data_IF_003342035885
#
_entry.id   IF_003342035885
#
_cell.length_a   1.000
_cell.length_b   1.000
_cell.length_c   1.000
_cell.angle_alpha   90.00
_cell.angle_beta   90.00
_cell.angle_gamma   90.00
#
_symmetry.space_group_name_H-M   'P 1'
#
loop_
_entity.id
_entity.type
_entity.pdbx_description
1 polymer ?
#
# COMPACT_ATOMS: atom_id res chain seq x y z
N UNK A 1 3.51 22.70 7.94
CA UNK A 1 2.91 20.94 7.90
C UNK A 1 2.41 21.43 6.15
N UNK A 2 2.81 20.92 5.16
CA UNK A 2 1.87 21.13 3.87
C UNK A 2 1.37 19.74 4.11
N UNK A 3 -0.38 19.84 4.17
CA UNK A 3 -1.36 18.66 4.11
C UNK A 3 -1.21 18.08 2.93
N UNK A 4 -1.25 17.05 3.25
CA UNK A 4 -1.18 15.70 2.14
C UNK A 4 -2.57 15.64 1.54
N UNK A 5 -2.72 15.63 0.09
CA UNK A 5 -3.60 15.62 -0.43
C UNK A 5 -4.32 14.40 -0.49
N UNK A 6 -4.88 14.43 -0.81
CA UNK A 6 -6.05 12.66 -1.13
C UNK A 6 -5.34 12.15 -2.82
N UNK A 7 -5.25 13.41 -3.78
CA UNK A 7 -4.41 12.51 -5.02
C UNK A 7 -3.32 11.79 -4.46
N UNK A 8 -2.50 12.72 -3.84
CA UNK A 8 -0.79 12.79 -3.14
C UNK A 8 -0.74 10.82 -2.82
N UNK A 9 -2.18 10.89 -1.94
CA UNK A 9 -1.78 9.46 -1.05
C UNK A 9 -2.55 8.66 -2.03
N UNK A 10 -3.39 8.91 -3.18
CA UNK A 10 -3.89 7.96 -3.96
C UNK A 10 -2.78 7.35 -5.27
N UNK A 11 -1.94 8.73 -5.41
CA UNK A 11 -0.90 7.97 -6.35
C UNK A 11 0.38 7.21 -5.57
N UNK A 12 0.71 6.78 -4.50
CA UNK A 12 1.58 6.19 -3.40
C UNK A 12 0.84 5.09 -3.42
N UNK A 13 -0.48 4.97 -3.47
CA UNK A 13 -0.83 3.67 -3.15
C UNK A 13 -1.16 2.95 -4.31
N UNK A 14 -1.28 3.52 -5.60
CA UNK A 14 -1.54 3.25 -6.67
C UNK A 14 -0.05 2.95 -7.66
N UNK A 15 0.89 3.28 -6.94
CA UNK A 15 2.17 2.89 -7.55
C UNK A 15 2.93 1.69 -6.78
N UNK A 16 2.30 1.74 -5.42
CA UNK A 16 2.23 0.18 -4.56
C UNK A 16 1.79 -0.94 -5.14
N UNK A 17 0.57 -0.92 -5.47
CA UNK A 17 -0.38 -2.03 -6.17
C UNK A 17 0.01 -2.56 -6.80
N UNK A 18 0.67 -1.44 -8.18
CA UNK A 18 1.14 -2.04 -9.45
C UNK A 18 2.64 -2.47 -9.19
N UNK A 19 3.33 -1.75 -8.17
CA UNK A 19 4.31 -2.76 -8.14
C UNK A 19 4.77 -4.25 -7.29
N UNK A 20 3.46 -4.23 -6.61
CA UNK A 20 3.09 -5.41 -5.63
C UNK A 20 2.68 -6.68 -6.84
N UNK A 21 1.50 -6.29 -7.73
CA UNK A 21 1.41 -7.47 -9.43
C UNK A 21 2.05 -7.26 -10.18
N UNK A 22 3.49 -6.82 -10.20
CA UNK A 22 4.81 -7.16 -10.76
C UNK A 22 5.07 -7.78 -10.07
N UNK A 23 5.67 -7.49 -8.96
CA UNK A 23 6.61 -8.55 -7.81
C UNK A 23 5.96 -9.99 -7.73
N UNK A 24 4.57 -10.35 -8.11
CA UNK A 24 4.38 -12.04 -8.36
C UNK A 24 4.86 -12.62 -8.89
N UNK A 25 5.75 -12.31 -10.52
CA UNK A 25 6.36 -12.47 -11.43
C UNK A 25 7.46 -13.27 -10.73
N UNK A 26 7.91 -12.77 -9.96
CA UNK A 26 9.35 -12.78 -9.19
C UNK A 26 9.54 -13.75 -7.84
N UNK A 27 8.59 -14.23 -7.53
CA UNK A 27 8.70 -15.19 -5.93
C UNK A 27 8.64 -16.20 -6.22
N UNK A 28 9.36 -17.12 -5.45
CA UNK A 28 10.22 -18.20 -5.77
C UNK A 28 9.08 -19.20 -5.41
N UNK A 29 7.96 -18.90 -5.27
CA UNK A 29 7.07 -20.18 -4.55
C UNK A 29 5.50 -19.21 -4.36
N UNK A 30 4.23 -20.06 -4.29
CA UNK A 30 3.06 -19.60 -4.62
C UNK A 30 2.27 -19.36 -3.32
N UNK A 31 3.10 -19.47 -2.21
CA UNK A 31 2.89 -19.20 -1.01
C UNK A 31 3.42 -17.60 -0.69
N UNK A 32 4.81 -17.01 -1.40
CA UNK A 32 5.03 -15.71 -1.35
C UNK A 32 4.16 -15.14 -2.24
N UNK A 33 4.08 -15.79 -3.62
CA UNK A 33 2.52 -15.08 -4.65
C UNK A 33 1.52 -14.88 -4.00
N UNK A 34 1.11 -15.49 -3.08
CA UNK A 34 -0.30 -15.20 -2.66
C UNK A 34 -0.15 -14.22 -1.33
N UNK A 35 0.72 -14.29 -1.00
CA UNK A 35 1.08 -12.87 0.20
C UNK A 35 0.85 -11.82 -0.52
N UNK A 36 2.07 -11.65 -1.54
CA UNK A 36 1.91 -10.19 -2.65
C UNK A 36 0.76 -9.78 -3.16
N UNK A 37 0.04 -11.10 -3.58
CA UNK A 37 -1.16 -10.50 -4.29
C UNK A 37 -2.28 -10.56 -3.36
N UNK A 38 -2.44 -11.00 -1.75
CA UNK A 38 -3.39 -10.01 -0.80
C UNK A 38 -3.06 -8.59 -0.22
N UNK A 39 -1.63 -8.38 -0.52
CA UNK A 39 -1.15 -6.76 -0.37
C UNK A 39 -2.00 -6.02 -1.45
N UNK A 40 -1.46 -6.15 -2.63
CA UNK A 40 -2.09 -5.98 -3.75
C UNK A 40 -3.57 -5.55 -3.51
N UNK A 41 -4.44 -6.68 -3.45
CA UNK A 41 -6.00 -6.68 -3.54
C UNK A 41 -6.35 -5.52 -2.08
N UNK A 42 -5.51 -5.24 -1.13
CA UNK A 42 -5.36 -4.44 0.24
C UNK A 42 -5.39 -3.19 -0.57
N UNK A 43 -4.57 -2.92 -1.24
CA UNK A 43 -4.06 -1.03 -1.84
C UNK A 43 -5.31 -1.47 -2.71
N UNK A 44 -5.84 -1.98 -3.44
CA UNK A 44 -7.05 -1.67 -4.46
C UNK A 44 -7.78 -1.69 -3.74
N UNK A 45 -8.42 -2.14 -2.58
CA UNK A 45 -9.48 -1.43 -1.55
C UNK A 45 -9.35 -0.29 -1.53
N UNK A 46 -8.32 0.21 -0.77
CA UNK A 46 -8.21 1.60 -0.28
C UNK A 46 -8.18 2.74 -2.09
N UNK A 47 -7.23 2.14 -2.80
CA UNK A 47 -7.97 2.83 -4.13
C UNK A 47 -9.11 3.27 -4.02
N UNK A 48 -10.15 2.14 -4.19
CA UNK A 48 -11.70 2.58 -4.38
C UNK A 48 -12.20 3.00 -3.66
N UNK A 49 -12.13 3.16 -2.08
CA UNK A 49 -12.24 4.10 -1.41
C UNK A 49 -12.03 5.62 -1.19
N UNK A 50 -10.49 5.74 -1.66
CA UNK A 50 -10.16 7.02 -1.23
C UNK A 50 -10.81 7.82 -2.98
N UNK A 51 -11.32 7.10 -3.62
CA UNK A 51 -12.32 7.61 -5.20
C UNK A 51 -12.73 9.27 -4.25
N UNK A 52 -12.33 10.19 -6.02
CA UNK A 52 -11.30 11.56 -5.30
C UNK A 52 -12.36 12.35 -4.79
N UNK A 53 -14.10 12.35 -4.90
CA UNK A 53 -15.07 13.33 -4.26
C UNK A 53 -15.81 12.77 -2.56
N UNK A 54 -15.59 11.56 -2.47
CA UNK A 54 -16.89 10.93 -1.67
C UNK A 54 -16.26 11.34 -0.24
N UNK A 55 -15.02 10.68 0.01
CA UNK A 55 -14.39 10.87 1.86
C UNK A 55 -14.52 11.90 2.49
N UNK A 56 -14.59 13.10 2.13
CA UNK A 56 -14.62 14.34 2.39
C UNK A 56 -15.89 14.64 2.70
N UNK A 57 -17.29 13.93 2.57
CA UNK A 57 -18.46 14.46 2.74
C UNK A 57 -18.66 13.66 4.05
N UNK A 58 -18.28 12.37 4.21
CA UNK A 58 -18.60 11.41 4.90
C UNK A 58 -17.58 10.41 6.31
N UNK A 59 -17.91 11.24 7.29
CA UNK A 59 -17.28 10.56 8.76
C UNK A 59 -17.14 9.27 8.88
N UNK A 60 -18.44 8.66 8.65
CA UNK A 60 -17.91 6.94 8.68
C UNK A 60 -16.86 6.04 7.64
N UNK A 61 -17.30 6.70 6.47
CA UNK A 61 -16.29 6.04 5.45
C UNK A 61 -14.98 6.43 5.65
N UNK A 62 -14.65 7.49 6.08
CA UNK A 62 -12.99 7.96 6.40
C UNK A 62 -12.56 7.21 7.45
N UNK A 63 -13.44 6.90 8.95
CA UNK A 63 -12.88 6.42 9.58
C UNK A 63 -12.99 4.54 9.50
N UNK A 64 -13.43 3.98 8.64
CA UNK A 64 -13.60 2.85 8.11
C UNK A 64 -12.48 2.87 7.17
N UNK A 65 -11.95 3.39 6.11
CA UNK A 65 -10.61 3.69 5.44
C UNK A 65 -9.73 3.88 6.54
N UNK A 66 -9.35 4.74 7.72
CA UNK A 66 -8.49 4.70 8.56
C UNK A 66 -7.93 3.32 8.90
N UNK A 67 -8.79 2.42 9.58
CA UNK A 67 -8.60 1.27 9.83
C UNK A 67 -8.09 -0.09 8.78
N UNK A 68 -8.84 0.41 7.65
CA UNK A 68 -8.01 -0.58 6.50
C UNK A 68 -6.41 0.26 6.49
N UNK A 69 -5.92 1.01 6.70
CA UNK A 69 -4.97 1.83 6.19
C UNK A 69 -3.99 0.94 7.11
N UNK A 70 -4.68 1.34 8.62
CA UNK A 70 -4.12 0.92 9.83
C UNK A 70 -3.37 -0.91 9.55
N UNK A 71 -4.14 -1.28 9.25
CA UNK A 71 -3.53 -2.72 8.96
C UNK A 71 -3.12 -3.11 7.83
N UNK A 72 -3.38 -2.11 6.93
CA UNK A 72 -2.08 -2.44 5.45
C UNK A 72 -0.99 -2.42 5.91
N UNK A 73 -0.62 -1.49 6.46
CA UNK A 73 0.69 -0.37 6.69
C UNK A 73 1.34 -1.26 8.10
N UNK A 74 0.55 -1.72 9.27
CA UNK A 74 1.12 -3.07 9.52
C UNK A 74 1.70 -4.33 8.69
N UNK A 75 0.61 -4.87 7.48
CA UNK A 75 1.08 -5.97 7.07
C UNK A 75 2.25 -5.48 5.85
N UNK A 76 2.43 -4.11 5.36
CA UNK A 76 3.38 -3.49 4.72
C UNK A 76 4.74 -3.39 5.26
N UNK A 77 4.88 -2.94 6.58
CA UNK A 77 5.80 -2.99 7.75
C UNK A 77 6.48 -4.50 8.01
N UNK A 78 5.47 -5.63 7.90
CA UNK A 78 6.08 -7.02 8.09
C UNK A 78 6.56 -7.64 6.34
N UNK A 79 6.03 -7.22 5.39
CA UNK A 79 6.41 -7.60 4.45
C UNK A 79 7.63 -6.81 4.16
N UNK A 80 7.85 -5.53 4.23
CA UNK A 80 9.28 -5.08 4.19
C UNK A 80 10.45 -5.73 4.42
N UNK A 81 10.42 -6.19 5.59
CA UNK A 81 11.43 -6.71 6.44
C UNK A 81 11.73 -8.36 5.93
N UNK A 82 10.43 -8.91 5.22
CA UNK A 82 10.56 -10.01 4.12
C UNK A 82 10.47 -9.80 2.86
N UNK A 83 10.97 -8.82 2.21
CA UNK A 83 10.84 -8.70 0.72
C UNK A 83 11.92 -9.41 0.08
N UNK A 84 13.09 -9.32 0.40
CA UNK A 84 14.22 -9.86 -0.11
C UNK A 84 13.96 -11.65 -0.17
N UNK A 85 13.48 -12.00 0.91
CA UNK A 85 13.43 -13.50 0.42
C UNK A 85 12.08 -13.99 -0.30
N UNK A 86 11.10 -12.83 -0.49
CA UNK A 86 9.99 -13.14 -1.11
C UNK A 86 9.73 -12.75 -2.92
N UNK A 87 11.04 -11.76 -3.14
CA UNK A 87 10.81 -11.11 -3.91
C UNK A 87 12.67 -11.52 -4.91
N UNK A 88 13.06 -12.68 -6.28
CA UNK A 88 14.41 -12.46 -5.87
C UNK A 88 14.95 -12.08 -7.32
N UNK A 89 14.02 -10.87 -7.67
CA UNK A 89 14.69 -9.43 -8.36
C UNK A 89 14.89 -8.34 -7.64
N UNK A 90 16.10 -8.26 -7.57
CA UNK A 90 16.91 -7.32 -6.31
C UNK A 90 16.16 -6.13 -6.97
N UNK A 91 16.08 -5.48 -8.19
CA UNK A 91 15.62 -4.25 -8.89
C UNK A 91 13.94 -3.90 -8.31
N UNK A 92 13.13 -4.95 -8.41
CA UNK A 92 11.95 -4.97 -7.89
C UNK A 92 11.30 -5.07 -6.33
N UNK A 93 12.86 -5.31 -5.60
CA UNK A 93 12.63 -5.38 -4.20
C UNK A 93 12.88 -4.10 -3.98
N UNK A 94 13.69 -3.59 -4.31
CA UNK A 94 14.23 -1.96 -3.80
C UNK A 94 13.12 -0.91 -4.44
N UNK A 95 12.65 -1.31 -5.43
CA UNK A 95 11.13 -0.50 -6.14
C UNK A 95 10.32 -0.62 -4.65
N UNK A 96 9.98 -1.82 -4.68
CA UNK A 96 8.90 -2.05 -3.69
C UNK A 96 9.11 -1.11 -2.20
N UNK A 97 10.42 -1.58 -1.60
CA UNK A 97 10.73 -0.98 -0.08
C UNK A 97 10.88 0.61 -0.39
N UNK A 98 11.08 1.21 -1.47
CA UNK A 98 11.18 2.25 -1.28
C UNK A 98 9.56 2.84 -2.11
N UNK A 99 8.66 2.16 -2.30
CA UNK A 99 7.19 2.54 -2.46
C UNK A 99 6.03 2.39 -1.11
N UNK A 100 6.62 1.35 -0.07
CA UNK A 100 6.16 1.16 0.87
C UNK A 100 6.97 2.06 1.75
N UNK A 101 7.52 2.42 1.66
CA UNK A 101 8.26 3.65 2.79
C UNK A 101 7.33 5.12 2.51
N UNK A 102 7.14 5.37 0.99
CA UNK A 102 6.39 6.34 0.97
C UNK A 102 4.61 6.00 0.93
N UNK A 103 4.29 5.12 1.17
CA UNK A 103 2.66 5.20 1.49
C UNK A 103 2.70 5.05 3.06
N UNK A 104 3.49 4.38 3.92
CA UNK A 104 3.70 4.27 5.29
C UNK A 104 3.82 6.19 6.07
N UNK A 105 4.60 6.23 4.82
CA UNK A 105 4.72 8.03 5.52
C UNK A 105 4.20 8.77 4.80
N UNK A 106 2.89 9.03 3.83
CA UNK A 106 2.18 9.68 3.36
C UNK A 106 0.31 9.16 4.35
N UNK A 107 0.26 7.86 4.59
CA UNK A 107 -0.58 7.52 5.33
C UNK A 107 -0.84 8.34 6.79
N UNK A 108 0.65 7.84 7.48
CA UNK A 108 0.75 8.71 8.53
C UNK A 108 0.13 10.33 8.42
N UNK A 109 0.82 10.93 7.39
CA UNK A 109 0.58 12.31 7.62
C UNK A 109 -1.07 12.68 7.18
N UNK A 110 -1.40 11.58 5.94
CA UNK A 110 -3.17 11.85 5.95
C UNK A 110 -4.20 11.53 6.40
N UNK A 111 -3.41 10.44 7.24
CA UNK A 111 -4.97 9.56 8.04
C UNK A 111 -4.32 9.95 9.57
N UNK A 112 -3.07 10.61 10.19
CA UNK A 112 -2.66 10.85 11.49
C UNK A 112 -2.66 10.16 12.12
N UNK A 113 -2.32 8.76 11.72
CA UNK A 113 -1.64 7.37 12.26
C UNK A 113 -0.21 7.31 13.07
#
# INVERSE_FOLDING_TARGET
MEDVKQVDMYSAVFELHRLLREAYWYTPDEASGDRITALADACFVILTELNLEDIKSRTEEFQRLTRVMEKTNEQLKKLEKEIESMVHSIATVTALIQSIDSVLKLSGLFFKL
#
